data_IF_165249890288
#
_entry.id   IF_165249890288
#
_cell.length_a   1.000
_cell.length_b   1.000
_cell.length_c   1.000
_cell.angle_alpha   90.00
_cell.angle_beta   90.00
_cell.angle_gamma   90.00
#
_symmetry.space_group_name_H-M   'P 1'
#
loop_
_entity.id
_entity.type
_entity.pdbx_description
1 polymer ?
#
# COMPACT_ATOMS: atom_id res chain seq x y z
N UNK A 1 -48.36 41.71 -1.09
CA UNK A 1 -47.39 40.67 -2.25
C UNK A 1 -46.45 40.11 -1.08
N UNK A 2 -46.75 38.60 -0.61
CA UNK A 2 -46.04 38.25 0.21
C UNK A 2 -44.39 37.82 -0.95
N UNK A 3 -43.26 38.75 -0.40
CA UNK A 3 -42.11 38.56 -0.99
C UNK A 3 -40.95 37.04 -0.67
N UNK A 4 -41.56 36.20 -1.64
CA UNK A 4 -40.77 34.72 -1.49
C UNK A 4 -39.33 34.78 -1.08
N UNK A 5 -38.65 35.06 -0.39
CA UNK A 5 -37.32 34.64 -0.24
C UNK A 5 -36.91 33.47 -0.90
N UNK A 6 -36.25 33.49 -1.93
CA UNK A 6 -35.77 32.17 -2.53
C UNK A 6 -34.63 31.50 -1.66
N UNK A 7 -34.81 30.43 -0.86
CA UNK A 7 -34.04 29.08 -0.11
C UNK A 7 -32.99 28.67 -0.96
N UNK A 8 -31.41 29.37 -0.78
CA UNK A 8 -30.09 28.07 -1.41
C UNK A 8 -30.44 26.65 -0.27
N UNK A 9 -30.56 25.97 -0.77
CA UNK A 9 -30.23 24.19 -0.30
C UNK A 9 -28.82 24.08 -0.77
N UNK A 10 -28.19 24.03 -0.57
CA UNK A 10 -26.70 23.07 -0.45
C UNK A 10 -27.00 21.74 -0.65
N UNK A 11 -27.34 21.59 -1.84
CA UNK A 11 -27.25 20.03 -1.92
C UNK A 11 -26.01 19.23 -1.77
N UNK A 12 -25.65 18.90 -0.27
CA UNK A 12 -24.51 18.14 0.24
C UNK A 12 -24.51 17.10 -0.27
N UNK A 13 -23.79 16.12 -1.49
CA UNK A 13 -23.67 15.03 -2.14
C UNK A 13 -24.41 13.89 -1.78
N UNK A 14 -25.87 13.58 -1.93
CA UNK A 14 -26.62 12.73 -2.11
C UNK A 14 -25.89 11.99 -0.85
N UNK A 15 -26.04 11.32 0.49
CA UNK A 15 -25.64 10.66 1.57
C UNK A 15 -25.53 9.45 0.98
N UNK A 16 -24.40 8.93 -0.32
CA UNK A 16 -24.66 7.72 -0.43
C UNK A 16 -23.21 7.42 -0.04
N UNK A 17 -23.60 6.20 1.21
CA UNK A 17 -21.82 6.12 1.93
C UNK A 17 -21.22 5.68 0.20
N UNK A 18 -19.82 5.85 0.25
CA UNK A 18 -18.90 5.63 -0.40
C UNK A 18 -18.90 4.43 -0.27
N UNK A 19 -18.48 4.37 -1.66
CA UNK A 19 -18.36 2.64 -2.16
C UNK A 19 -16.93 1.99 -1.06
N UNK A 20 -17.00 0.49 -1.07
CA UNK A 20 -16.16 0.39 -0.11
C UNK A 20 -14.64 0.21 -0.39
N UNK A 21 -14.68 -0.31 -1.44
CA UNK A 21 -13.14 0.17 -1.82
C UNK A 21 -12.34 1.19 -1.81
N UNK A 22 -13.35 2.57 -2.10
CA UNK A 22 -12.32 3.37 -1.46
C UNK A 22 -12.09 4.01 -0.72
N UNK A 23 -12.46 2.82 0.46
CA UNK A 23 -12.14 3.26 1.61
C UNK A 23 -11.49 1.91 2.28
N UNK A 24 -10.20 1.89 1.73
CA UNK A 24 -9.33 0.34 2.51
C UNK A 24 -9.20 0.41 3.84
N UNK A 25 -8.78 -0.81 4.26
CA UNK A 25 -8.40 -0.93 6.02
C UNK A 25 -7.24 -0.19 6.43
N UNK A 26 -7.37 0.31 7.55
CA UNK A 26 -6.35 1.13 8.06
C UNK A 26 -5.09 0.44 8.61
N UNK A 27 -5.04 -0.72 8.62
CA UNK A 27 -4.18 -1.96 8.89
C UNK A 27 -3.80 -2.49 7.97
N UNK A 28 -2.48 -3.14 7.88
CA UNK A 28 -2.24 -4.30 6.82
C UNK A 28 -0.89 -5.52 7.43
N UNK A 29 -1.18 -6.42 7.74
CA UNK A 29 -0.41 -7.19 8.19
C UNK A 29 0.57 -7.49 6.81
N UNK A 30 1.75 -7.79 7.17
CA UNK A 30 3.14 -8.00 6.67
C UNK A 30 4.13 -8.56 7.63
N UNK A 31 5.50 -8.53 6.91
CA UNK A 31 6.14 -9.39 7.26
C UNK A 31 7.34 -8.74 7.92
N UNK A 32 8.10 -8.82 9.34
CA UNK A 32 8.91 -7.57 9.86
C UNK A 32 10.11 -7.17 9.42
N UNK A 33 10.17 -6.02 9.21
CA UNK A 33 11.69 -5.84 8.45
C UNK A 33 12.80 -6.43 8.83
N UNK A 34 13.11 -7.07 10.40
CA UNK A 34 13.81 -7.50 11.48
C UNK A 34 13.52 -9.04 11.44
N UNK A 35 12.46 -9.64 11.09
CA UNK A 35 12.85 -11.08 11.30
C UNK A 35 11.51 -11.68 9.63
N UNK A 36 11.67 -11.79 8.92
CA UNK A 36 10.77 -12.28 7.78
C UNK A 36 10.49 -13.22 7.50
N UNK A 37 10.42 -14.36 9.28
CA UNK A 37 9.38 -15.22 9.56
C UNK A 37 8.78 -14.84 10.84
N UNK A 38 8.20 -13.30 11.11
CA UNK A 38 7.24 -12.82 11.82
C UNK A 38 6.85 -11.47 11.23
N UNK A 39 4.87 -11.71 11.74
CA UNK A 39 4.11 -11.09 11.06
C UNK A 39 3.94 -9.93 11.69
N UNK A 40 3.51 -8.75 11.30
CA UNK A 40 3.84 -7.45 12.23
C UNK A 40 2.64 -6.50 11.00
N UNK A 41 1.64 -5.60 12.01
CA UNK A 41 1.05 -4.80 11.18
C UNK A 41 1.41 -3.81 11.20
N UNK A 42 1.39 -3.21 10.00
CA UNK A 42 1.11 -1.76 9.82
C UNK A 42 0.51 -0.50 9.31
N UNK A 43 0.45 0.49 9.65
CA UNK A 43 -0.62 1.73 9.21
C UNK A 43 -0.92 1.86 7.99
N UNK A 44 -2.05 2.43 7.59
CA UNK A 44 -1.68 3.01 5.98
C UNK A 44 -2.20 4.54 6.44
N UNK A 45 -1.10 5.16 5.92
CA UNK A 45 -1.41 6.83 5.99
C UNK A 45 -2.50 7.11 5.17
N UNK A 46 -3.42 7.63 6.04
CA UNK A 46 -4.69 8.07 5.36
C UNK A 46 -4.61 9.18 4.56
N UNK A 47 -4.01 10.15 4.81
CA UNK A 47 -3.53 11.43 3.61
C UNK A 47 -3.03 11.25 2.88
N UNK A 48 -2.19 10.03 2.15
CA UNK A 48 -2.18 10.06 0.46
C UNK A 48 -3.58 9.44 -0.42
N UNK A 49 -4.50 8.57 0.48
CA UNK A 49 -5.35 8.23 -0.01
C UNK A 49 -6.48 8.98 0.00
N UNK A 50 -6.41 9.94 0.82
CA UNK A 50 -7.48 11.23 0.26
C UNK A 50 -7.47 11.85 -0.34
N UNK A 51 -5.92 12.66 -0.72
CA UNK A 51 -5.58 13.26 -2.15
C UNK A 51 -5.62 12.23 -3.10
N UNK A 52 -5.68 11.13 -3.58
CA UNK A 52 -5.86 10.15 -4.71
C UNK A 52 -7.76 9.96 -4.96
N UNK A 53 -7.96 10.59 -4.05
CA UNK A 53 -9.86 9.98 -4.17
C UNK A 53 -10.41 11.32 -4.49
N UNK A 54 -9.67 12.15 -4.10
CA UNK A 54 -9.97 13.91 -4.25
C UNK A 54 -9.39 14.62 -5.83
N UNK A 55 -8.23 13.76 -6.08
CA UNK A 55 -8.20 14.16 -7.44
C UNK A 55 -8.55 13.05 -8.29
N UNK A 56 -9.44 11.80 -7.93
CA UNK A 56 -9.79 10.95 -8.81
C UNK A 56 -8.82 9.83 -9.27
N UNK A 57 -7.93 9.68 -8.41
CA UNK A 57 -6.84 8.84 -9.44
C UNK A 57 -6.74 7.10 -8.13
N UNK A 58 -8.01 6.34 -9.17
CA UNK A 58 -8.06 5.47 -8.22
C UNK A 58 -7.19 4.24 -8.24
N UNK A 59 -6.54 4.36 -9.75
CA UNK A 59 -5.06 3.33 -9.72
C UNK A 59 -4.42 2.58 -8.21
N UNK A 60 -4.20 3.99 -7.83
CA UNK A 60 -3.17 3.79 -6.42
C UNK A 60 -3.90 3.07 -5.27
N UNK A 61 -5.66 3.43 -5.17
CA UNK A 61 -6.11 2.65 -4.14
C UNK A 61 -6.77 1.05 -4.35
N UNK A 62 -6.70 1.13 -6.07
CA UNK A 62 -6.81 -0.81 -6.52
C UNK A 62 -4.89 -0.94 -6.17
N UNK A 63 -4.27 -0.57 -6.51
CA UNK A 63 -2.72 -0.89 -5.99
C UNK A 63 -2.56 -1.35 -4.13
N UNK A 64 -3.11 -0.36 -3.63
CA UNK A 64 -3.05 -0.63 -2.36
C UNK A 64 -4.23 -2.24 -1.88
N UNK A 65 -5.17 -2.30 -2.52
CA UNK A 65 -6.09 -3.28 -1.92
C UNK A 65 -4.83 -4.42 -2.30
N UNK A 66 -4.66 -4.65 -3.92
CA UNK A 66 -3.85 -5.83 -3.89
C UNK A 66 -2.73 -6.01 -3.76
N UNK A 67 -1.43 -4.80 -3.84
CA UNK A 67 -0.32 -5.34 -3.64
C UNK A 67 0.02 -4.85 -2.47
N UNK A 68 -0.71 -4.16 -1.15
CA UNK A 68 -0.12 -3.68 0.04
C UNK A 68 -0.76 -5.08 0.60
N UNK A 69 -2.51 -4.55 0.64
CA UNK A 69 -3.54 -5.63 1.56
C UNK A 69 -3.38 -6.97 1.19
N UNK A 70 -3.36 -7.57 0.11
CA UNK A 70 -3.14 -8.90 -0.58
C UNK A 70 -4.83 -9.28 -0.59
N UNK A 71 -5.76 -8.27 -1.30
CA UNK A 71 -7.47 -8.69 -1.13
C UNK A 71 -7.51 -8.01 -2.76
N UNK A 72 -8.36 -9.23 -2.88
CA UNK A 72 -9.03 -8.27 -4.39
C UNK A 72 -10.60 -6.88 -3.71
N UNK A 73 -10.31 -5.96 -4.58
CA UNK A 73 -10.25 -4.57 -4.22
C UNK A 73 -12.36 -5.06 -3.82
N UNK A 74 -12.92 -4.62 -3.31
CA UNK A 74 -14.59 -5.30 -2.97
C UNK A 74 -15.48 -3.91 -3.63
N UNK A 75 -15.04 -4.27 -4.88
CA UNK A 75 -15.63 -3.80 -6.10
C UNK A 75 -16.67 -4.69 -6.65
N UNK A 76 -17.82 -4.29 -7.19
CA UNK A 76 -19.43 -5.16 -7.77
C UNK A 76 -18.35 -5.99 -8.35
N UNK A 77 -18.72 -7.35 -8.83
CA UNK A 77 -18.23 -8.36 -10.06
C UNK A 77 -17.48 -9.04 -9.98
N UNK A 78 -15.71 -8.21 -8.27
CA UNK A 78 -14.71 -8.89 -7.81
C UNK A 78 -14.26 -10.05 -7.88
N UNK A 79 -15.71 -10.33 -6.92
CA UNK A 79 -15.83 -11.98 -6.15
C UNK A 79 -15.08 -13.12 -7.34
N UNK A 80 -15.56 -12.93 -8.54
CA UNK A 80 -15.02 -13.80 -9.64
C UNK A 80 -13.35 -13.95 -9.76
N UNK A 81 -12.58 -12.96 -9.36
CA UNK A 81 -11.45 -12.93 -9.29
C UNK A 81 -10.47 -13.44 -8.02
N UNK A 82 -11.53 -13.44 -6.89
CA UNK A 82 -11.09 -13.82 -5.65
C UNK A 82 -10.42 -14.86 -5.70
N UNK A 83 -11.71 -16.10 -6.69
CA UNK A 83 -11.22 -17.49 -6.93
C UNK A 83 -10.03 -17.55 -8.07
N UNK A 84 -9.81 -17.07 -9.10
CA UNK A 84 -9.05 -17.16 -9.91
C UNK A 84 -7.95 -17.07 -9.52
N UNK A 85 -7.39 -16.23 -8.39
CA UNK A 85 -6.08 -16.25 -7.92
C UNK A 85 -6.10 -16.45 -6.27
N UNK A 86 -6.95 -17.71 -5.88
CA UNK A 86 -6.52 -17.95 -4.79
C UNK A 86 -5.60 -18.20 -4.06
N UNK A 87 -4.76 -19.32 -4.96
CA UNK A 87 -3.27 -19.51 -4.73
C UNK A 87 -1.90 -18.75 -5.09
N UNK A 88 -2.18 -17.22 -5.40
CA UNK A 88 -1.34 -16.50 -5.87
C UNK A 88 -1.07 -15.74 -4.30
N UNK A 89 0.15 -15.74 -3.99
CA UNK A 89 0.70 -15.08 -2.99
C UNK A 89 0.94 -13.33 -2.96
N UNK A 90 0.17 -12.74 -2.70
CA UNK A 90 0.10 -11.06 -2.71
C UNK A 90 0.22 -10.06 -1.68
N UNK A 91 0.08 -8.56 -1.71
CA UNK A 91 0.02 -8.43 -0.48
C UNK A 91 1.80 -7.90 0.11
N UNK A 92 1.75 -7.33 1.20
CA UNK A 92 3.05 -6.90 2.07
C UNK A 92 3.64 -8.29 3.04
N UNK A 93 2.26 -9.46 3.17
CA UNK A 93 3.48 -10.81 3.25
C UNK A 93 4.02 -11.59 2.63
N UNK A 94 4.16 -11.23 1.17
CA UNK A 94 4.58 -11.76 -0.14
C UNK A 94 6.16 -11.17 -0.43
N UNK A 95 6.28 -10.48 0.58
CA UNK A 95 7.95 -9.61 0.23
C UNK A 95 8.59 -10.77 0.57
N UNK A 96 9.13 -10.36 -0.38
CA UNK A 96 10.71 -11.33 -0.77
C UNK A 96 12.07 -10.82 -0.34
N UNK A 97 12.29 -9.18 -0.44
CA UNK A 97 13.22 -8.90 0.21
C UNK A 97 12.89 -7.42 1.04
N UNK A 98 13.88 -7.17 1.86
CA UNK A 98 13.80 -6.02 2.58
C UNK A 98 14.43 -5.08 3.45
N UNK A 99 14.60 -3.62 2.17
CA UNK A 99 15.71 -3.12 2.60
C UNK A 99 15.09 -1.77 3.83
N UNK A 100 16.20 -1.51 4.87
CA UNK A 100 16.20 -0.23 5.66
C UNK A 100 16.96 0.67 5.02
N UNK A 101 16.18 2.24 5.27
CA UNK A 101 16.85 3.54 4.77
C UNK A 101 17.04 3.73 3.54
N UNK A 102 16.55 4.83 2.98
CA UNK A 102 16.28 5.38 1.90
C UNK A 102 16.98 6.56 1.71
N UNK A 103 18.19 6.44 0.90
CA UNK A 103 19.28 7.20 0.62
C UNK A 103 18.98 8.49 -0.24
N UNK A 104 17.53 8.96 -0.04
CA UNK A 104 17.37 10.23 -0.11
C UNK A 104 16.29 10.71 1.05
N UNK A 105 16.37 12.09 0.67
CA UNK A 105 14.65 12.75 2.06
C UNK A 105 13.45 12.37 1.70
N UNK A 106 12.88 11.91 3.43
CA UNK A 106 11.40 11.54 3.00
C UNK A 106 10.75 12.16 3.91
N UNK A 107 9.70 13.40 3.66
CA UNK A 107 9.12 14.25 4.56
C UNK A 107 10.06 14.67 5.62
N UNK A 108 10.16 15.08 6.70
CA UNK A 108 10.64 15.59 7.80
C UNK A 108 12.12 14.56 8.29
N UNK A 109 12.12 13.20 7.57
CA UNK A 109 13.60 12.79 7.82
C UNK A 109 14.30 13.13 6.58
N UNK A 110 15.26 13.85 7.24
CA UNK A 110 16.78 14.39 6.05
C UNK A 110 17.53 13.16 5.66
N UNK A 111 17.25 12.01 6.57
CA UNK A 111 18.37 11.14 5.88
C UNK A 111 17.37 9.52 5.85
N UNK A 112 16.45 9.43 6.07
CA UNK A 112 15.98 8.40 5.32
C UNK A 112 15.80 7.29 6.56
N UNK A 113 16.51 7.35 7.16
CA UNK A 113 16.89 6.04 7.97
C UNK A 113 15.68 4.94 8.68
N UNK A 114 14.87 5.45 9.02
CA UNK A 114 13.29 4.95 9.76
C UNK A 114 12.71 4.41 8.87
N UNK A 115 12.87 4.44 7.92
CA UNK A 115 12.07 3.70 6.27
C UNK A 115 12.60 2.57 6.01
N UNK A 116 11.55 1.76 6.51
CA UNK A 116 11.73 0.07 5.59
C UNK A 116 11.40 0.08 4.42
N UNK A 117 11.93 -0.62 3.01
CA UNK A 117 10.94 -1.07 1.60
C UNK A 117 10.83 -1.93 1.82
N UNK A 118 9.99 -2.56 1.32
CA UNK A 118 9.42 -3.96 0.88
C UNK A 118 9.50 -4.41 -0.27
N UNK A 119 10.13 -5.53 -0.38
CA UNK A 119 10.15 -5.82 -2.64
C UNK A 119 9.18 -6.95 -2.30
N UNK A 120 8.07 -6.65 -3.18
CA UNK A 120 7.47 -8.03 -4.25
C UNK A 120 7.44 -7.81 -5.08
N UNK A 121 7.15 -9.68 -6.26
CA UNK A 121 7.13 -9.52 -7.33
C UNK A 121 5.73 -10.41 -8.06
N UNK A 122 5.00 -8.87 -7.68
CA UNK A 122 3.69 -9.76 -8.29
C UNK A 122 3.30 -9.99 -9.84
N UNK A 123 2.51 -11.11 -10.25
CA UNK A 123 2.54 -11.54 -11.11
C UNK A 123 0.91 -10.84 -12.18
N UNK A 124 -0.05 -10.41 -11.33
CA UNK A 124 -1.20 -9.56 -11.88
C UNK A 124 -1.05 -9.13 -10.97
N UNK A 125 -1.60 -7.58 -11.72
CA UNK A 125 -2.02 -6.14 -11.34
C UNK A 125 -3.82 -6.44 -11.23
N UNK A 126 -4.94 -5.15 -10.95
CA UNK A 126 -5.67 -4.63 -11.29
C UNK A 126 -5.69 -3.66 -11.75
N UNK A 127 -6.43 -3.02 -12.05
CA UNK A 127 -6.21 -1.85 -13.51
C UNK A 127 -7.91 -1.14 -13.51
N UNK A 128 -7.96 -0.13 -13.33
CA UNK A 128 -9.48 1.08 -13.19
C UNK A 128 -9.57 0.95 -14.82
N UNK A 129 -10.93 0.28 -15.13
CA UNK A 129 -11.31 -0.17 -16.46
C UNK A 129 -12.92 -0.40 -16.38
N UNK A 130 -13.81 1.24 -15.56
CA UNK A 130 -15.49 1.04 -16.04
C UNK A 130 -15.84 0.08 -17.02
N UNK A 131 -16.49 -0.50 -16.54
CA UNK A 131 -17.41 -1.51 -17.59
C UNK A 131 -19.09 -1.76 -16.34
N UNK A 132 -19.84 -1.90 -17.34
CA UNK A 132 -21.26 -2.23 -16.25
C UNK A 132 -21.30 -3.39 -15.73
N UNK A 133 -20.41 -4.45 -15.58
CA UNK A 133 -20.37 -5.41 -15.09
C UNK A 133 -19.55 -5.20 -14.00
N UNK A 134 -18.02 -4.53 -14.09
CA UNK A 134 -16.80 -4.56 -12.87
C UNK A 134 -16.21 -3.42 -13.02
N UNK A 135 -15.63 -2.75 -12.07
CA UNK A 135 -15.07 -1.69 -12.85
C UNK A 135 -13.74 -1.92 -12.77
N UNK A 136 -12.98 -2.93 -12.75
CA UNK A 136 -11.55 -3.07 -12.47
C UNK A 136 -11.42 -4.78 -13.18
N UNK A 137 -9.93 -4.76 -14.22
CA UNK A 137 -9.86 -5.70 -15.19
C UNK A 137 -8.45 -6.15 -14.52
N UNK A 138 -8.53 -7.53 -14.47
CA UNK A 138 -7.17 -7.86 -14.22
C UNK A 138 -5.66 -7.51 -15.46
N UNK A 139 -4.34 -8.01 -15.05
CA UNK A 139 -3.88 -7.57 -16.03
C UNK A 139 -2.40 -8.67 -15.52
N UNK A 140 -1.77 -8.98 -16.59
CA UNK A 140 -0.43 -9.08 -16.30
C UNK A 140 1.02 -8.27 -16.50
N UNK A 141 1.23 -8.26 -15.03
CA UNK A 141 2.56 -7.59 -14.71
C UNK A 141 3.49 -8.01 -15.07
N UNK A 142 4.31 -6.87 -16.31
CA UNK A 142 5.60 -7.43 -16.42
C UNK A 142 6.19 -8.14 -15.49
N UNK A 143 7.32 -9.24 -16.78
CA UNK A 143 9.01 -9.70 -14.99
C UNK A 143 9.95 -8.84 -15.32
N UNK A 144 9.83 -7.31 -15.83
CA UNK A 144 10.98 -6.81 -15.33
C UNK A 144 10.10 -5.94 -14.45
N UNK A 145 8.79 -5.79 -13.63
CA UNK A 145 8.67 -5.00 -12.86
C UNK A 145 9.03 -5.48 -11.08
N UNK A 146 8.73 -5.05 -10.70
CA UNK A 146 8.73 -5.31 -8.83
C UNK A 146 7.90 -4.36 -8.23
N UNK A 147 7.44 -4.44 -7.18
CA UNK A 147 6.51 -3.46 -6.74
C UNK A 147 7.30 -3.37 -4.78
N UNK A 148 7.17 -2.05 -4.73
CA UNK A 148 7.98 -1.47 -3.62
C UNK A 148 6.78 -1.09 -2.82
N UNK A 149 7.26 -1.07 -1.68
CA UNK A 149 5.98 -0.84 0.19
C UNK A 149 7.04 -0.48 0.54
N UNK A 150 6.91 0.84 1.20
CA UNK A 150 7.45 2.00 1.67
C UNK A 150 6.47 2.54 3.44
N UNK A 151 7.61 1.77 4.40
CA UNK A 151 6.82 1.96 5.73
C UNK A 151 7.69 2.69 6.32
N UNK A 152 7.12 4.20 7.30
CA UNK A 152 8.41 4.24 8.14
C UNK A 152 7.89 3.91 9.51
N UNK A 153 8.71 3.66 10.26
CA UNK A 153 8.77 2.64 11.51
C UNK A 153 8.82 3.32 12.53
N UNK A 154 7.53 3.09 13.90
CA UNK A 154 7.58 3.81 14.59
C UNK A 154 9.42 3.42 15.56
N UNK A 155 9.85 2.59 15.28
CA UNK A 155 10.44 2.01 16.61
C UNK A 155 11.97 1.59 15.71
N UNK A 156 12.37 2.71 14.58
CA UNK A 156 13.60 1.51 13.99
C UNK A 156 14.51 1.09 14.87
N UNK A 157 15.31 -0.28 14.73
CA UNK A 157 16.48 -1.08 15.18
C UNK A 157 17.54 -0.07 16.06
N UNK A 158 17.79 -0.26 17.35
CA UNK A 158 18.26 0.47 18.45
C UNK A 158 17.48 1.35 19.11
N UNK A 159 16.60 1.62 19.15
CA UNK A 159 15.51 1.98 19.79
C UNK A 159 14.43 1.25 20.42
N UNK A 160 14.49 0.08 21.29
CA UNK A 160 14.17 -0.87 21.81
C UNK A 160 13.32 -0.18 22.48
N UNK A 161 11.84 -0.84 22.07
CA UNK A 161 10.75 -0.80 22.95
C UNK A 161 10.67 -1.40 23.98
N UNK A 162 10.84 -0.26 25.42
CA UNK A 162 11.10 -0.63 27.11
C UNK A 162 10.12 -0.94 27.55
N UNK A 163 9.18 -1.87 26.51
CA UNK A 163 7.86 -2.49 27.43
C UNK A 163 7.97 -2.59 28.90
N UNK A 164 7.94 -1.64 29.71
CA UNK A 164 7.75 -2.25 31.53
C UNK A 164 6.16 -3.02 31.21
N UNK A 165 5.91 -3.52 30.47
CA UNK A 165 4.29 -4.64 30.69
C UNK A 165 5.00 -5.96 29.64
N UNK A 166 6.11 -5.84 29.07
CA UNK A 166 6.41 -7.46 28.24
C UNK A 166 5.67 -7.75 26.84
N UNK A 167 4.49 -6.69 26.70
CA UNK A 167 3.83 -6.62 25.50
C UNK A 167 4.50 -5.88 23.94
N UNK A 168 5.20 -7.07 23.01
CA UNK A 168 5.89 -6.36 21.86
C UNK A 168 4.50 -5.15 21.31
N UNK A 169 4.90 -4.45 20.54
CA UNK A 169 4.20 -3.39 19.73
C UNK A 169 3.28 -4.32 18.66
N UNK A 170 2.04 -3.88 18.63
CA UNK A 170 0.92 -4.56 17.66
C UNK A 170 0.90 -3.99 16.39
N UNK A 171 2.16 -2.92 16.37
CA UNK A 171 2.13 -2.11 15.25
C UNK A 171 3.29 -1.42 15.28
N UNK A 172 4.14 -1.31 13.93
CA UNK A 172 5.70 -1.09 14.13
C UNK A 172 5.49 -0.21 12.53
N UNK A 173 4.85 0.49 12.25
CA UNK A 173 5.30 0.98 10.98
C UNK A 173 3.98 1.51 10.68
N UNK A 174 3.94 2.78 9.37
CA UNK A 174 2.97 3.66 8.62
C UNK A 174 3.65 3.15 7.23
N UNK A 175 2.61 2.43 6.20
CA UNK A 175 2.79 2.60 5.00
C UNK A 175 2.62 3.62 4.66
N UNK A 176 3.51 4.39 3.81
CA UNK A 176 3.79 5.78 3.05
C UNK A 176 3.47 5.83 1.63
N UNK A 177 4.21 4.77 0.95
CA UNK A 177 4.18 4.86 -0.56
C UNK A 177 4.02 3.50 -0.86
N UNK A 178 3.69 3.35 -2.24
CA UNK A 178 3.50 2.44 -3.14
C UNK A 178 3.86 2.54 -4.49
N UNK A 179 4.72 1.16 -5.04
CA UNK A 179 4.88 1.41 -6.73
C UNK A 179 5.54 0.46 -7.56
N UNK A 180 5.10 0.55 -9.05
CA UNK A 180 5.83 -0.22 -9.48
C UNK A 180 7.11 0.59 -9.85
N UNK A 181 8.75 -0.54 -10.32
CA UNK A 181 9.67 -0.05 -9.99
C UNK A 181 10.61 -0.80 -11.45
N UNK A 182 11.24 -0.73 -12.15
CA UNK A 182 11.94 -1.86 -12.76
C UNK A 182 12.67 -2.86 -12.09
N UNK A 183 13.08 -3.42 -12.17
CA UNK A 183 14.46 -4.86 -11.81
C UNK A 183 15.66 -4.41 -12.45
N UNK A 184 16.43 -5.08 -11.42
CA UNK A 184 18.03 -5.38 -11.92
C UNK A 184 18.20 -5.95 -12.92
N UNK A 185 18.57 -6.32 -14.09
CA UNK A 185 18.96 -7.09 -15.26
C UNK A 185 19.69 -8.06 -14.46
N UNK A 186 20.66 -7.98 -13.65
CA UNK A 186 21.31 -8.76 -13.13
C UNK A 186 21.13 -9.63 -11.73
N UNK A 187 20.02 -8.61 -11.46
CA UNK A 187 19.65 -9.32 -9.86
C UNK A 187 17.85 -9.23 -10.20
N UNK A 188 17.30 -10.15 -10.81
CA UNK A 188 15.58 -9.79 -11.43
C UNK A 188 14.53 -9.34 -10.48
N UNK A 189 15.10 -10.03 -9.08
CA UNK A 189 14.31 -9.76 -8.04
C UNK A 189 14.89 -8.86 -7.23
N UNK A 190 15.47 -8.23 -7.27
CA UNK A 190 16.03 -6.54 -6.52
C UNK A 190 15.53 -5.42 -7.85
N UNK A 191 15.00 -4.16 -7.12
CA UNK A 191 14.93 -3.10 -8.02
C UNK A 191 16.44 -2.61 -8.66
N UNK A 192 15.91 -1.74 -9.39
CA UNK A 192 17.21 -1.15 -10.29
C UNK A 192 17.67 -0.18 -9.29
N UNK A 193 18.87 -0.20 -9.67
CA UNK A 193 20.03 0.73 -8.34
C UNK A 193 19.94 0.08 -6.63
N UNK A 194 19.39 -0.76 -6.63
CA UNK A 194 19.28 -0.97 -5.27
C UNK A 194 20.11 -0.14 -4.26
N UNK A 195 21.42 -0.77 -4.45
CA UNK A 195 22.38 -0.52 -4.00
C UNK A 195 22.55 1.52 -3.67
N UNK A 196 22.29 2.16 -4.65
CA UNK A 196 22.02 3.39 -4.69
C UNK A 196 20.91 3.92 -3.54
N UNK A 197 19.64 3.32 -3.80
CA UNK A 197 18.37 3.70 -3.34
C UNK A 197 18.32 3.35 -1.96
N UNK A 198 19.31 1.94 -1.31
CA UNK A 198 19.05 1.87 0.05
C UNK A 198 20.41 1.77 0.51
N UNK A 199 19.91 1.97 2.24
CA UNK A 199 21.41 1.96 2.38
C UNK A 199 22.06 0.64 3.14
N UNK A 200 21.15 -0.07 3.64
CA UNK A 200 21.40 -1.70 4.15
C UNK A 200 20.29 -2.92 3.74
N UNK A 201 20.49 -3.97 2.71
CA UNK A 201 19.24 -5.57 2.95
C UNK A 201 19.45 -5.78 4.42
N UNK A 202 18.14 -5.79 4.10
CA UNK A 202 18.07 -7.39 5.41
C UNK A 202 18.04 -8.33 5.32
N UNK A 203 16.59 -8.78 4.17
CA UNK A 203 17.02 -10.16 3.89
C UNK A 203 16.38 -10.25 2.25
#
# INVERSE_FOLDING_TARGET
MVSVRPRLKLIEGGGKKSSEWLSPPSTVLGKSPFDNAAIMAYRVAPGDLRKHIATGRHQPILDLWWHVYGETPPVPGAERYSSMFADTEQGLHSAHACFRGIMRPVAEDDRGLDYAAFVTKPKVGFRYRPSMSCVIEPYDIPEDLLFLIYAHLDFPEGRAYQSKTGNRPVTNGVVTHWQLVECDPAEPLLPMDYEARFRRRYW
#
